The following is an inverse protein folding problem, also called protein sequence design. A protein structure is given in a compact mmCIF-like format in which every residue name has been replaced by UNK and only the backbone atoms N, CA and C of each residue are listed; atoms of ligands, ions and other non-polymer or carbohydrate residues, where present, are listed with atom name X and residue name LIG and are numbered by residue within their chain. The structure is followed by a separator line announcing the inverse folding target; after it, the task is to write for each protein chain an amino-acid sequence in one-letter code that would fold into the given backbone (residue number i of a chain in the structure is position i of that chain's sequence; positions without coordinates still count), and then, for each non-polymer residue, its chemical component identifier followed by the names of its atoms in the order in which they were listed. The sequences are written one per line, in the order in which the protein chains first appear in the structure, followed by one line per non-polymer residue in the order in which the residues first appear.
data_IF_399204685998
#
_entry.id   IF_399204685998
#
_cell.length_a   1.000
_cell.length_b   1.000
_cell.length_c   1.000
_cell.angle_alpha   90.00
_cell.angle_beta   90.00
_cell.angle_gamma   90.00
#
_symmetry.space_group_name_H-M   'P 1'
#
loop_
_entity.id
_entity.type
_entity.pdbx_description
1 polymer ?
#
# COMPACT_ATOMS: atom_id res chain seq x y z
N UNK A 1 -8.68 -17.14 1.76
CA UNK A 1 -8.89 -15.73 0.55
C UNK A 1 -8.40 -15.24 1.08
N UNK A 2 -8.06 -13.88 -0.16
CA UNK A 2 -7.23 -13.13 -0.14
C UNK A 2 -7.53 -11.53 0.20
N UNK A 3 -6.47 -10.66 0.74
CA UNK A 3 -7.28 -9.86 1.47
C UNK A 3 -6.36 -8.32 0.88
N UNK A 4 -6.38 -7.55 0.59
CA UNK A 4 -5.15 -6.54 -0.39
C UNK A 4 -5.20 -5.23 0.85
N UNK A 5 -4.25 -4.73 0.63
CA UNK A 5 -4.07 -2.84 1.14
C UNK A 5 -3.77 -2.48 -0.21
N UNK A 6 -5.12 -1.21 -0.32
CA UNK A 6 -4.15 0.32 -1.66
C UNK A 6 -4.10 1.29 -0.84
N UNK A 7 -2.90 1.82 -1.21
CA UNK A 7 -2.27 3.24 -1.15
C UNK A 7 -1.50 4.09 -1.91
N UNK A 8 -1.90 5.23 -1.61
CA UNK A 8 -2.02 6.45 -3.13
C UNK A 8 -1.34 7.32 -2.04
N UNK A 9 0.01 7.83 -2.44
CA UNK A 9 0.58 8.91 -1.97
C UNK A 9 1.23 9.76 -2.89
N UNK A 10 1.72 10.89 -2.90
CA UNK A 10 2.07 12.10 -3.64
C UNK A 10 3.61 12.19 -2.67
N UNK A 11 4.77 11.74 -3.69
CA UNK A 11 5.77 11.90 -2.85
C UNK A 11 6.53 12.94 -3.70
N UNK A 12 7.32 13.62 -2.97
CA UNK A 12 8.11 14.72 -3.69
C UNK A 12 9.07 14.42 -4.90
N UNK A 13 9.63 13.51 -4.70
CA UNK A 13 10.32 13.01 -5.36
C UNK A 13 10.38 11.17 -5.13
N UNK A 14 10.25 10.79 -6.22
CA UNK A 14 10.37 8.90 -6.42
C UNK A 14 11.29 8.38 -5.76
N UNK A 15 12.59 8.95 -6.21
CA UNK A 15 13.85 8.33 -6.14
C UNK A 15 14.21 8.68 -5.08
N UNK A 16 14.05 9.91 -4.23
CA UNK A 16 14.00 9.58 -3.07
C UNK A 16 13.65 8.84 -1.73
N UNK A 17 12.37 8.86 -2.69
CA UNK A 17 11.31 8.32 -1.63
C UNK A 17 11.30 6.28 -1.57
N UNK A 18 12.00 5.77 -2.41
CA UNK A 18 12.21 4.41 -3.15
C UNK A 18 12.71 3.80 -1.92
N UNK A 19 13.86 3.80 -1.53
CA UNK A 19 14.56 3.77 -0.76
C UNK A 19 14.45 3.78 0.57
N UNK A 20 13.34 4.60 0.99
CA UNK A 20 12.65 4.43 2.51
C UNK A 20 11.73 3.50 2.39
N UNK A 21 10.94 3.42 1.27
CA UNK A 21 9.81 2.78 1.61
C UNK A 21 10.42 1.20 1.17
N UNK A 22 11.65 0.55 0.49
CA UNK A 22 12.56 -0.47 0.62
C UNK A 22 13.13 -1.01 1.62
N UNK A 23 13.11 -0.22 3.04
CA UNK A 23 13.75 -0.37 3.84
C UNK A 23 12.30 -1.37 5.27
N UNK A 24 11.07 -0.98 4.83
CA UNK A 24 10.00 -1.48 5.30
C UNK A 24 9.44 -0.67 6.73
N UNK A 25 10.33 -0.08 7.38
CA UNK A 25 9.78 0.44 8.51
C UNK A 25 9.49 0.20 9.84
N UNK A 26 7.74 0.52 9.18
CA UNK A 26 6.67 -0.05 9.90
C UNK A 26 6.70 -1.55 10.02
N UNK A 27 7.00 -2.31 8.70
CA UNK A 27 7.46 -3.71 8.95
C UNK A 27 5.80 -3.89 8.76
N UNK A 28 4.93 -3.27 7.73
CA UNK A 28 3.82 -3.35 7.48
C UNK A 28 3.72 -4.33 6.40
N UNK A 29 4.58 -5.00 5.44
CA UNK A 29 4.76 -6.07 4.29
C UNK A 29 5.15 -7.40 5.21
N UNK A 30 5.74 -7.15 6.07
CA UNK A 30 6.26 -8.72 6.88
C UNK A 30 5.51 -9.94 6.07
N UNK A 31 4.26 -9.83 6.26
CA UNK A 31 3.23 -10.67 5.79
C UNK A 31 2.85 -10.62 4.56
N UNK A 32 3.10 -10.05 3.67
CA UNK A 32 2.74 -9.53 2.24
C UNK A 32 2.99 -10.62 1.07
N UNK A 33 1.73 -11.51 0.57
CA UNK A 33 2.28 -12.47 -0.06
C UNK A 33 2.77 -12.01 -1.34
N UNK A 34 2.45 -10.50 -1.67
CA UNK A 34 2.72 -9.95 -3.17
C UNK A 34 2.82 -8.37 -2.77
N UNK A 35 3.51 -7.58 -3.67
CA UNK A 35 3.17 -6.60 -3.39
C UNK A 35 3.31 -5.48 -5.09
N UNK A 36 2.97 -4.16 -5.35
CA UNK A 36 3.17 -3.82 -6.30
C UNK A 36 3.19 -2.54 -6.47
N UNK A 37 4.42 -1.95 -6.75
CA UNK A 37 3.96 -0.41 -6.93
C UNK A 37 4.23 -0.07 -7.97
N UNK A 38 3.15 0.99 -8.55
CA UNK A 38 2.65 1.56 -9.61
C UNK A 38 2.97 3.27 -9.41
N UNK A 39 3.41 3.78 -10.63
CA UNK A 39 3.88 5.33 -10.91
C UNK A 39 2.74 5.74 -11.73
N UNK A 40 1.65 6.85 -11.41
CA UNK A 40 1.25 7.95 -12.30
C UNK A 40 2.01 7.87 -13.57
N UNK A 41 1.04 6.88 -15.10
CA UNK A 41 1.71 7.35 -16.04
C UNK A 41 1.70 9.69 -16.59
N UNK A 42 0.90 10.02 -15.46
CA UNK A 42 1.12 11.50 -16.09
C UNK A 42 1.78 12.42 -14.80
N UNK A 43 2.08 11.83 -13.73
CA UNK A 43 2.72 12.12 -12.85
C UNK A 43 3.80 10.81 -12.40
N UNK A 44 5.24 11.04 -12.21
CA UNK A 44 5.96 10.01 -11.99
C UNK A 44 6.09 9.96 -10.33
N UNK A 45 5.95 10.88 -9.92
CA UNK A 45 5.59 11.16 -8.35
C UNK A 45 4.05 11.34 -7.61
N UNK A 46 3.36 10.56 -7.97
CA UNK A 46 2.31 9.95 -7.82
C UNK A 46 2.32 8.24 -7.85
N UNK A 47 2.15 8.13 -6.60
CA UNK A 47 2.47 6.22 -6.55
C UNK A 47 1.68 5.52 -5.48
N UNK A 48 1.07 4.48 -6.50
CA UNK A 48 0.36 3.32 -5.90
C UNK A 48 0.83 2.58 -5.31
N UNK A 49 0.39 1.57 -4.06
CA UNK A 49 1.00 0.49 -3.62
C UNK A 49 0.07 -0.56 -3.25
N UNK A 50 0.10 -1.37 -4.04
CA UNK A 50 -0.92 -2.32 -3.52
C UNK A 50 0.05 -3.55 -3.25
N UNK A 51 -0.76 -4.06 -2.01
CA UNK A 51 0.18 -5.20 -1.27
C UNK A 51 -1.11 -6.13 -0.98
N UNK A 52 -0.61 -7.67 -1.70
CA UNK A 52 -1.68 -9.10 -0.77
C UNK A 52 -1.09 -9.60 0.21
N UNK A 53 -2.07 -9.87 1.29
CA UNK A 53 -1.96 -11.13 2.17
C UNK A 53 -3.16 -12.34 2.08
N UNK A 54 -3.09 -13.20 2.65
CA UNK A 54 -3.29 -14.58 2.72
C UNK A 54 -4.84 -14.41 3.17
N UNK A 55 -5.05 -13.92 4.35
CA UNK A 55 -6.09 -13.51 5.36
C UNK A 55 -6.38 -11.70 5.37
N UNK A 56 -7.86 -11.74 5.61
CA UNK A 56 -8.41 -10.33 6.61
C UNK A 56 -7.45 -10.19 7.49
N UNK A 57 -7.24 -10.67 8.70
CA UNK A 57 -6.10 -10.31 9.84
C UNK A 57 -5.06 -9.70 9.57
N UNK A 58 -4.11 -10.59 8.97
CA UNK A 58 -2.67 -10.24 8.07
C UNK A 58 -3.30 -8.63 7.49
N UNK A 59 -3.68 -8.62 6.77
CA UNK A 59 -4.44 -7.10 5.96
C UNK A 59 -4.93 -6.12 7.28
N UNK A 60 -4.93 -6.20 7.90
CA UNK A 60 -5.64 -5.54 9.29
C UNK A 60 -4.67 -4.97 10.27
N UNK A 61 -3.62 -6.06 10.05
CA UNK A 61 -2.00 -6.27 11.20
C UNK A 61 -1.16 -5.17 10.46
N UNK A 62 -1.18 -5.14 9.31
CA UNK A 62 -0.46 -4.32 8.46
C UNK A 62 -0.74 -3.08 8.12
N UNK A 63 -2.66 -2.67 8.10
CA UNK A 63 -2.73 -1.23 8.09
C UNK A 63 -2.71 -1.09 9.39
N UNK A 64 -2.45 -1.57 10.32
CA UNK A 64 -2.38 -1.02 11.79
C UNK A 64 -1.09 -0.63 12.25
N UNK A 65 -0.15 -1.42 11.69
CA UNK A 65 1.44 -1.02 11.92
C UNK A 65 1.70 0.35 10.82
N UNK A 66 1.02 0.28 9.40
CA UNK A 66 1.18 1.59 8.72
C UNK A 66 0.50 2.65 9.56
N UNK A 67 -0.67 2.90 9.79
CA UNK A 67 -0.70 3.91 10.54
C UNK A 67 -0.18 4.11 12.32
N UNK A 68 0.10 3.76 12.81
CA UNK A 68 0.41 3.39 14.16
C UNK A 68 2.37 3.92 13.95
N UNK A 69 2.96 3.51 12.94
CA UNK A 69 4.30 3.94 12.47
C UNK A 69 4.04 5.81 12.33
N UNK A 70 2.81 6.43 11.83
CA UNK A 70 2.93 7.52 11.24
C UNK A 70 4.01 7.88 9.93
N UNK A 71 4.32 6.62 9.44
CA UNK A 71 5.05 7.04 8.60
C UNK A 71 4.30 7.99 7.28
N UNK A 72 2.83 7.59 6.84
CA UNK A 72 2.48 7.95 5.83
C UNK A 72 1.70 9.71 6.64
N UNK A 73 2.07 10.24 8.06
CA UNK A 73 1.73 11.22 8.18
C UNK A 73 2.56 12.22 7.07
N UNK A 74 3.62 12.17 6.95
CA UNK A 74 4.14 13.26 6.46
C UNK A 74 3.85 13.28 4.80
N UNK A 75 3.28 13.09 4.39
CA UNK A 75 2.05 12.92 2.81
C UNK A 75 0.94 13.97 3.37
N UNK A 76 0.71 15.00 2.88
CA UNK A 76 -0.67 15.90 2.97
C UNK A 76 -1.61 15.24 2.06
N UNK A 77 -0.90 14.56 0.62
CA UNK A 77 -2.02 14.08 -0.51
C UNK A 77 -1.45 12.63 -0.27
N UNK A 78 -2.77 12.24 0.19
CA UNK A 78 -2.38 10.68 0.20
C UNK A 78 -4.26 10.36 0.44
N UNK A 79 -3.90 8.50 -0.02
CA UNK A 79 -5.27 8.38 0.16
C UNK A 79 -4.77 6.54 0.48
N UNK A 80 -5.80 6.31 1.55
CA UNK A 80 -6.02 5.13 2.23
C UNK A 80 -5.34 4.92 3.40
N UNK A 81 -3.97 3.88 4.16
CA UNK A 81 -4.22 2.75 3.55
C UNK A 81 -5.83 1.97 3.66
N UNK A 82 -6.57 1.45 2.25
CA UNK A 82 -7.42 1.21 2.27
C UNK A 82 -7.02 -0.62 2.53
N UNK A 83 -8.32 -1.37 3.29
CA UNK A 83 -7.98 -2.81 3.57
C UNK A 83 -9.42 -3.18 2.68
N UNK A 84 -9.11 -4.25 1.52
CA UNK A 84 -9.66 -4.65 0.47
C UNK A 84 -9.85 -5.81 0.44
N UNK A 85 -11.06 -6.52 -0.02
CA UNK A 85 -11.53 -7.60 -0.08
C UNK A 85 -11.93 -8.18 -1.56
N UNK A 86 -11.10 -8.86 -2.84
CA UNK A 86 -11.49 -9.29 -4.03
C UNK A 86 -12.94 -10.01 -4.15
N UNK A 87 -14.16 -9.05 -4.62
CA UNK A 87 -15.32 -9.60 -4.94
C UNK A 87 -14.82 -10.73 -6.18
N UNK A 88 -16.15 -10.75 -6.34
CA UNK A 88 -15.69 -12.19 -7.52
C UNK A 88 -16.06 -11.01 -8.84
N UNK A 89 -14.92 -11.42 -9.37
CA UNK A 89 -14.62 -10.73 -10.35
C UNK A 89 -15.12 -11.08 -12.14
N UNK A 90 -15.88 -11.98 -11.81
CA UNK A 90 -16.13 -12.81 -12.91
C UNK A 90 -17.53 -11.48 -12.79
N UNK A 91 -16.85 -10.63 -13.90
CA UNK A 91 -18.43 -10.39 -14.38
C UNK A 91 -18.54 -11.35 -15.00
N UNK A 92 -17.94 -11.55 -15.24
CA UNK A 92 -18.81 -12.52 -15.87
C UNK A 92 -19.44 -12.48 -15.94
N UNK A 93 -19.02 -12.29 -15.60
CA UNK A 93 -20.20 -12.19 -14.95
C UNK A 93 -20.19 -12.51 -15.18
#
# INVERSE_FOLDING_TARGET
MSAFIITRIQVGDYDAWRPMFDQDLPRAREKAIAQRVFRSADDPNQVFILLEFDSLEDARTAERRLLDSGVLDRFSDKHGPNVLVETSASASG
#
